data_IF_269537877629
#
_entry.id   IF_269537877629
#
_cell.length_a   1.000
_cell.length_b   1.000
_cell.length_c   1.000
_cell.angle_alpha   90.00
_cell.angle_beta   90.00
_cell.angle_gamma   90.00
#
_symmetry.space_group_name_H-M   'P 1'
#
loop_
_entity.id
_entity.type
_entity.pdbx_description
1 polymer ?
#
# COMPACT_ATOMS: atom_id res chain seq x y z
N UNK A 1 -16.54 -21.75 -62.60
CA UNK A 1 -18.00 -20.29 -62.93
C UNK A 1 -19.09 -20.19 -61.67
N UNK A 2 -19.16 -21.88 -61.48
CA UNK A 2 -20.72 -22.42 -60.96
C UNK A 2 -20.73 -21.95 -59.42
N UNK A 3 -19.98 -22.22 -58.80
CA UNK A 3 -20.02 -22.50 -57.44
C UNK A 3 -20.12 -20.90 -56.49
N UNK A 4 -19.74 -19.82 -57.20
CA UNK A 4 -19.99 -18.01 -56.73
C UNK A 4 -21.48 -17.54 -56.48
N UNK A 5 -22.34 -18.22 -57.41
CA UNK A 5 -23.59 -17.80 -57.53
C UNK A 5 -24.98 -18.69 -56.52
N UNK A 6 -24.33 -20.10 -56.59
CA UNK A 6 -24.87 -20.62 -55.67
C UNK A 6 -24.69 -20.68 -53.94
N UNK A 7 -23.29 -19.86 -54.17
CA UNK A 7 -22.97 -19.29 -52.34
C UNK A 7 -23.98 -18.31 -52.57
N UNK A 8 -24.13 -17.41 -53.35
CA UNK A 8 -24.84 -16.10 -53.12
C UNK A 8 -26.16 -16.07 -52.86
N UNK A 9 -26.61 -17.59 -53.76
CA UNK A 9 -27.81 -17.62 -53.42
C UNK A 9 -28.53 -18.06 -52.24
N UNK A 10 -27.27 -19.25 -51.15
CA UNK A 10 -27.98 -19.80 -50.11
C UNK A 10 -27.47 -18.82 -49.02
N UNK A 11 -26.45 -17.36 -49.15
CA UNK A 11 -26.13 -16.77 -48.61
C UNK A 11 -27.25 -15.39 -48.17
N UNK A 12 -27.79 -15.09 -49.12
CA UNK A 12 -29.60 -14.52 -49.33
C UNK A 12 -30.51 -15.17 -48.67
N UNK A 13 -30.66 -16.65 -48.53
CA UNK A 13 -32.16 -17.42 -48.13
C UNK A 13 -31.23 -17.26 -46.51
N UNK A 14 -30.21 -17.68 -46.41
CA UNK A 14 -30.11 -17.62 -44.96
C UNK A 14 -30.26 -15.90 -43.97
N UNK A 15 -30.06 -15.13 -44.54
CA UNK A 15 -30.36 -13.64 -44.17
C UNK A 15 -31.74 -13.38 -44.12
N UNK A 16 -32.51 -14.07 -45.50
CA UNK A 16 -33.94 -14.32 -45.23
C UNK A 16 -34.57 -14.55 -44.02
N UNK A 17 -34.45 -15.68 -44.16
CA UNK A 17 -34.45 -16.74 -42.65
C UNK A 17 -34.41 -15.76 -41.34
N UNK A 18 -32.62 -15.32 -41.24
CA UNK A 18 -32.59 -14.27 -40.24
C UNK A 18 -33.53 -12.96 -40.04
N UNK A 19 -34.10 -12.42 -40.78
CA UNK A 19 -34.47 -11.31 -40.86
C UNK A 19 -36.19 -11.53 -40.52
N UNK A 20 -36.67 -12.71 -41.18
CA UNK A 20 -37.91 -13.23 -40.41
C UNK A 20 -37.94 -13.66 -39.25
N UNK A 21 -36.83 -14.15 -38.95
CA UNK A 21 -36.94 -14.68 -37.25
C UNK A 21 -36.79 -13.80 -36.19
N UNK A 22 -35.92 -12.59 -36.65
CA UNK A 22 -35.40 -11.09 -36.31
C UNK A 22 -37.12 -9.95 -35.92
N UNK A 23 -37.72 -10.49 -37.44
CA UNK A 23 -39.08 -9.94 -37.30
C UNK A 23 -40.09 -10.51 -36.39
N UNK A 24 -40.00 -12.12 -36.26
CA UNK A 24 -40.81 -12.65 -35.15
C UNK A 24 -40.75 -12.28 -33.92
N UNK A 25 -39.13 -11.74 -33.39
CA UNK A 25 -38.61 -12.17 -32.04
C UNK A 25 -39.29 -10.59 -31.42
N UNK A 26 -39.36 -9.51 -32.33
CA UNK A 26 -39.80 -8.32 -32.27
C UNK A 26 -41.00 -8.45 -32.11
N UNK A 27 -41.93 -9.04 -32.87
CA UNK A 27 -43.56 -9.35 -32.24
C UNK A 27 -43.87 -9.78 -31.31
N UNK A 28 -42.79 -10.93 -30.97
CA UNK A 28 -43.08 -11.34 -29.33
C UNK A 28 -42.61 -10.18 -28.19
N UNK A 29 -41.52 -10.06 -28.70
CA UNK A 29 -41.25 -8.87 -27.46
C UNK A 29 -41.75 -7.69 -27.07
N UNK A 30 -42.48 -7.00 -28.11
CA UNK A 30 -43.71 -6.27 -27.89
C UNK A 30 -44.72 -6.35 -27.16
N UNK A 31 -45.15 -7.84 -27.51
CA UNK A 31 -46.48 -8.01 -26.74
C UNK A 31 -45.95 -8.50 -25.20
N UNK A 32 -44.20 -9.03 -24.64
CA UNK A 32 -44.09 -9.51 -23.72
C UNK A 32 -44.14 -8.56 -23.07
N UNK A 33 -43.22 -6.91 -23.47
CA UNK A 33 -43.25 -6.02 -23.18
C UNK A 33 -44.62 -5.12 -22.28
N UNK A 34 -45.18 -5.55 -23.30
CA UNK A 34 -46.92 -4.11 -22.99
C UNK A 34 -47.58 -5.05 -22.44
N UNK A 35 -47.54 -6.64 -21.92
CA UNK A 35 -47.90 -6.98 -20.41
C UNK A 35 -47.42 -6.99 -19.66
N UNK A 36 -46.07 -6.73 -19.58
CA UNK A 36 -44.90 -6.49 -18.07
C UNK A 36 -45.52 -5.16 -17.78
N UNK A 37 -45.75 -4.14 -18.50
CA UNK A 37 -46.18 -2.70 -17.97
C UNK A 37 -47.33 -2.93 -17.34
N UNK A 38 -48.54 -3.76 -17.69
CA UNK A 38 -49.84 -4.07 -17.72
C UNK A 38 -49.63 -4.72 -16.19
N UNK A 39 -48.53 -5.50 -15.78
CA UNK A 39 -48.85 -6.09 -14.54
C UNK A 39 -48.36 -5.65 -13.55
N UNK A 40 -46.67 -4.50 -14.30
CA UNK A 40 -46.39 -3.73 -12.87
C UNK A 40 -46.76 -2.87 -12.88
N UNK A 41 -47.35 -2.11 -13.76
CA UNK A 41 -48.99 -1.04 -13.23
C UNK A 41 -50.04 -1.24 -12.32
N UNK A 42 -50.34 -2.23 -12.37
CA UNK A 42 -50.90 -3.69 -11.18
C UNK A 42 -50.53 -3.51 -9.88
N UNK A 43 -49.30 -3.74 -9.63
CA UNK A 43 -48.23 -3.94 -8.60
C UNK A 43 -47.91 -2.96 -8.14
N UNK A 44 -47.54 -1.78 -8.82
CA UNK A 44 -47.32 -0.43 -8.64
C UNK A 44 -48.53 -0.09 -7.01
N UNK A 45 -49.52 -0.28 -7.92
CA UNK A 45 -50.78 0.13 -6.96
C UNK A 45 -50.97 -0.48 -5.46
N UNK A 46 -50.31 -2.01 -5.65
CA UNK A 46 -50.12 -2.76 -4.49
C UNK A 46 -49.31 -2.52 -3.63
N UNK A 47 -48.11 -1.81 -4.25
CA UNK A 47 -47.09 -1.64 -3.75
C UNK A 47 -47.23 -0.18 -3.18
N UNK A 48 -47.90 0.53 -3.78
CA UNK A 48 -48.13 2.12 -3.46
C UNK A 48 -48.93 2.08 -2.20
N UNK A 49 -50.22 1.31 -2.03
CA UNK A 49 -50.90 0.63 -0.88
C UNK A 49 -50.03 0.28 0.73
N UNK A 50 -49.10 -0.19 0.68
CA UNK A 50 -47.79 -0.87 0.99
C UNK A 50 -46.58 0.32 1.73
N UNK A 51 -46.29 0.43 0.57
CA UNK A 51 -45.36 1.51 0.80
C UNK A 51 -44.80 2.94 1.30
N UNK A 52 -45.97 3.55 0.12
CA UNK A 52 -46.36 5.25 -0.01
C UNK A 52 -45.68 5.41 -1.38
N UNK A 53 -45.80 6.71 -1.73
CA UNK A 53 -45.69 7.17 -3.12
C UNK A 53 -44.55 7.63 -2.91
N UNK A 54 -43.88 8.30 -2.43
CA UNK A 54 -42.17 8.83 -1.93
C UNK A 54 -41.32 6.61 -2.27
N UNK A 55 -41.70 6.01 -1.64
CA UNK A 55 -41.21 4.30 -1.92
C UNK A 55 -41.00 3.66 -3.33
N UNK A 56 -42.06 4.62 -4.22
CA UNK A 56 -42.45 3.83 -5.78
C UNK A 56 -42.04 4.69 -6.41
N UNK A 57 -41.99 5.82 -5.93
CA UNK A 57 -41.71 7.04 -7.17
C UNK A 57 -40.53 6.56 -8.42
N UNK A 58 -39.34 6.24 -8.08
CA UNK A 58 -38.89 5.08 -9.14
C UNK A 58 -39.40 4.23 -9.98
N UNK A 59 -40.07 3.86 -9.79
CA UNK A 59 -41.43 2.30 -10.40
C UNK A 59 -42.40 3.44 -11.12
N UNK A 60 -42.36 4.14 -10.62
CA UNK A 60 -43.70 5.62 -10.99
C UNK A 60 -43.30 5.81 -12.22
N UNK A 61 -41.58 6.35 -12.37
CA UNK A 61 -40.80 7.19 -13.25
C UNK A 61 -40.28 6.57 -14.34
N UNK A 62 -40.16 5.04 -13.76
CA UNK A 62 -39.68 3.87 -14.40
C UNK A 62 -40.51 3.51 -15.89
N UNK A 63 -41.93 3.54 -15.32
CA UNK A 63 -43.11 3.01 -15.55
C UNK A 63 -43.67 3.70 -16.75
N UNK A 64 -43.33 4.84 -16.56
CA UNK A 64 -43.66 6.63 -17.57
C UNK A 64 -42.85 6.37 -19.02
N UNK A 65 -41.41 6.09 -18.71
CA UNK A 65 -40.07 6.07 -18.88
C UNK A 65 -40.61 5.00 -20.49
N UNK A 66 -40.75 3.79 -19.70
CA UNK A 66 -41.18 2.46 -20.53
C UNK A 66 -41.99 2.75 -21.37
N UNK A 67 -43.34 3.06 -20.81
CA UNK A 67 -44.30 3.55 -21.85
C UNK A 67 -44.10 4.28 -23.47
N UNK A 68 -43.41 5.58 -22.71
CA UNK A 68 -42.85 6.30 -24.14
C UNK A 68 -41.80 5.38 -25.00
N UNK A 69 -41.18 4.59 -24.49
CA UNK A 69 -40.16 4.25 -25.79
C UNK A 69 -40.55 2.57 -26.62
N UNK A 70 -41.76 1.86 -25.70
CA UNK A 70 -42.71 0.97 -26.28
C UNK A 70 -43.69 1.91 -26.96
N UNK A 71 -43.78 2.74 -26.74
CA UNK A 71 -44.97 4.06 -28.23
C UNK A 71 -43.84 4.51 -28.93
N UNK A 72 -42.59 4.27 -28.89
CA UNK A 72 -41.82 4.42 -30.34
C UNK A 72 -41.55 2.78 -30.84
N UNK A 73 -41.91 1.70 -30.10
CA UNK A 73 -41.24 0.54 -30.54
C UNK A 73 -42.79 0.11 -31.26
N UNK A 74 -43.75 0.38 -30.94
CA UNK A 74 -45.01 0.16 -31.52
C UNK A 74 -45.22 1.09 -33.17
N UNK A 75 -44.40 2.47 -32.63
CA UNK A 75 -44.33 3.07 -34.24
C UNK A 75 -43.35 2.49 -35.19
N UNK A 76 -42.35 2.02 -34.83
CA UNK A 76 -41.59 0.97 -35.60
C UNK A 76 -42.47 -0.04 -36.30
N UNK A 77 -43.22 -0.72 -35.29
CA UNK A 77 -43.62 -1.86 -36.02
C UNK A 77 -44.95 -1.74 -36.42
N UNK A 78 -45.36 -0.42 -36.75
CA UNK A 78 -46.30 -0.16 -37.83
C UNK A 78 -45.71 0.26 -39.08
N UNK A 79 -44.94 1.00 -39.23
CA UNK A 79 -43.92 1.23 -40.76
C UNK A 79 -43.49 0.04 -41.09
N UNK A 80 -43.61 -1.07 -40.15
CA UNK A 80 -42.37 -2.18 -40.96
C UNK A 80 -43.92 -3.11 -41.59
N UNK A 81 -45.14 -2.36 -41.16
CA UNK A 81 -46.34 -3.32 -41.70
C UNK A 81 -47.47 -2.14 -42.56
N UNK A 82 -46.64 -0.86 -42.88
CA UNK A 82 -47.76 0.11 -43.83
C UNK A 82 -47.26 -0.51 -45.53
N UNK A 83 -48.53 0.52 -46.18
CA UNK A 83 -48.44 -0.14 -47.95
C UNK A 83 -47.28 0.22 -48.54
N UNK A 84 -46.15 1.07 -48.09
CA UNK A 84 -45.23 1.34 -48.80
C UNK A 84 -43.72 0.59 -48.03
N UNK A 85 -43.72 -0.20 -49.77
CA UNK A 85 -42.66 -1.23 -49.26
C UNK A 85 -41.36 -0.98 -49.02
N UNK A 86 -40.74 -0.94 -47.89
CA UNK A 86 -39.41 -1.16 -47.09
C UNK A 86 -38.04 -1.79 -47.74
N UNK A 87 -37.06 -1.46 -47.51
CA UNK A 87 -35.93 -2.33 -47.86
C UNK A 87 -35.77 -3.63 -46.84
N UNK A 88 -35.09 -4.55 -47.40
CA UNK A 88 -34.79 -5.44 -46.19
C UNK A 88 -34.32 -5.14 -45.39
N UNK A 89 -32.93 -4.19 -45.25
CA UNK A 89 -32.14 -3.53 -44.72
C UNK A 89 -32.72 -2.42 -43.37
N UNK A 90 -34.03 -1.59 -43.95
CA UNK A 90 -34.66 -1.07 -42.81
C UNK A 90 -35.26 -1.74 -42.13
N UNK A 91 -36.02 -2.71 -42.36
CA UNK A 91 -36.86 -3.68 -41.53
C UNK A 91 -36.03 -4.25 -40.43
N UNK A 92 -34.81 -4.92 -41.13
CA UNK A 92 -34.23 -5.61 -40.19
C UNK A 92 -33.41 -4.26 -38.88
N UNK A 93 -33.11 -3.30 -39.56
CA UNK A 93 -32.97 -2.19 -38.31
C UNK A 93 -33.89 -1.64 -37.32
N UNK A 94 -35.34 -1.47 -37.96
CA UNK A 94 -36.41 -1.15 -37.31
C UNK A 94 -36.65 -2.75 -36.13
N UNK A 95 -36.34 -3.90 -36.61
CA UNK A 95 -36.92 -4.57 -35.70
C UNK A 95 -35.75 -5.37 -34.90
N UNK A 96 -34.39 -4.91 -35.04
CA UNK A 96 -33.30 -4.82 -34.27
C UNK A 96 -33.99 -3.56 -32.87
N UNK A 97 -34.13 -2.71 -33.63
CA UNK A 97 -34.13 -1.67 -32.36
C UNK A 97 -35.83 -1.80 -32.03
N UNK A 98 -36.75 -2.57 -32.58
CA UNK A 98 -38.17 -2.71 -31.60
C UNK A 98 -37.54 -3.64 -30.22
N UNK A 99 -36.62 -5.28 -30.76
CA UNK A 99 -36.05 -6.18 -29.71
C UNK A 99 -35.33 -5.07 -28.66
N UNK A 100 -34.27 -4.11 -29.37
CA UNK A 100 -33.42 -3.46 -28.14
C UNK A 100 -34.44 -2.75 -27.30
N UNK A 101 -35.68 -1.60 -27.39
CA UNK A 101 -36.45 -1.17 -26.88
C UNK A 101 -36.98 -2.05 -25.61
N UNK A 102 -38.09 -3.12 -26.19
CA UNK A 102 -38.44 -4.16 -25.34
C UNK A 102 -37.62 -4.81 -24.10
N UNK A 103 -36.38 -5.19 -24.70
CA UNK A 103 -35.20 -5.65 -23.82
C UNK A 103 -34.73 -4.81 -22.62
N UNK A 104 -34.74 -3.61 -22.70
CA UNK A 104 -34.90 -2.18 -21.78
C UNK A 104 -35.58 -2.26 -21.47
N UNK A 105 -36.67 -2.48 -21.92
CA UNK A 105 -38.17 -2.15 -20.78
C UNK A 105 -38.21 -3.55 -19.87
N UNK A 106 -38.16 -4.86 -20.37
CA UNK A 106 -38.19 -5.40 -19.26
C UNK A 106 -36.71 -5.29 -18.72
N UNK A 107 -35.71 -5.37 -18.65
CA UNK A 107 -35.00 -5.08 -17.67
C UNK A 107 -35.11 -4.10 -16.61
N UNK A 108 -35.43 -2.65 -17.01
CA UNK A 108 -35.49 -1.88 -16.38
C UNK A 108 -36.61 -2.04 -15.02
N UNK A 109 -37.64 -2.65 -15.70
CA UNK A 109 -38.85 -2.64 -14.70
C UNK A 109 -38.87 -4.06 -13.84
N UNK A 110 -37.33 -5.18 -14.07
CA UNK A 110 -37.24 -6.51 -13.69
C UNK A 110 -36.50 -5.60 -12.74
N UNK A 111 -35.85 -5.16 -12.60
CA UNK A 111 -34.85 -3.87 -11.41
C UNK A 111 -35.48 -3.05 -10.61
N UNK A 112 -36.27 -2.45 -11.01
CA UNK A 112 -37.07 -1.49 -10.19
C UNK A 112 -37.92 -2.35 -9.40
N UNK A 113 -39.09 -3.28 -10.21
CA UNK A 113 -39.72 -4.32 -9.22
C UNK A 113 -39.28 -4.95 -7.89
N UNK A 114 -38.01 -5.52 -8.38
CA UNK A 114 -37.07 -6.60 -7.47
C UNK A 114 -36.53 -5.45 -6.29
N UNK A 115 -36.14 -4.31 -6.58
CA UNK A 115 -35.35 -3.28 -5.37
C UNK A 115 -36.65 -2.97 -4.43
N UNK A 116 -38.48 -3.27 -4.91
CA UNK A 116 -39.29 -3.03 -3.66
C UNK A 116 -39.68 -4.55 -3.13
N UNK A 117 -39.64 -5.05 -3.93
CA UNK A 117 -39.75 -6.57 -3.03
C UNK A 117 -39.43 -6.98 -1.70
N UNK A 118 -38.03 -6.51 -1.76
CA UNK A 118 -37.82 -6.48 0.22
C UNK A 118 -38.28 -5.61 1.11
N UNK A 119 -38.51 -4.68 0.26
CA UNK A 119 -39.02 -3.22 1.20
C UNK A 119 -40.86 -3.90 1.46
N UNK A 120 -41.55 -4.48 0.66
CA UNK A 120 -43.06 -4.79 0.66
C UNK A 120 -42.64 -5.80 1.76
N UNK A 121 -41.89 -6.87 2.00
CA UNK A 121 -41.64 -8.07 2.82
C UNK A 121 -41.27 -7.74 3.98
N UNK A 122 -40.52 -6.64 4.44
CA UNK A 122 -40.69 -5.39 5.84
C UNK A 122 -41.66 -5.01 5.97
N UNK A 123 -42.38 -4.70 5.12
CA UNK A 123 -43.60 -3.72 5.45
C UNK A 123 -44.76 -4.66 6.00
N UNK A 124 -44.95 -5.52 5.33
CA UNK A 124 -45.75 -6.41 5.71
C UNK A 124 -45.76 -7.21 6.97
N UNK A 125 -44.64 -7.44 7.64
CA UNK A 125 -43.98 -7.44 9.16
C UNK A 125 -43.97 -7.01 9.55
N UNK A 126 -44.32 -5.19 9.41
CA UNK A 126 -44.23 -4.81 10.78
C UNK A 126 -44.52 -4.75 11.54
N UNK A 127 -45.73 -5.67 12.40
CA UNK A 127 -46.50 -5.70 13.18
C UNK A 127 -45.46 -7.05 14.11
N UNK A 128 -44.90 -7.65 13.22
CA UNK A 128 -44.38 -8.80 13.87
C UNK A 128 -42.64 -8.21 14.55
N UNK A 129 -42.23 -7.13 13.53
CA UNK A 129 -41.06 -6.62 13.68
C UNK A 129 -41.35 -5.10 15.69
N UNK A 130 -42.38 -4.78 15.30
CA UNK A 130 -43.20 -3.75 16.38
C UNK A 130 -43.06 -4.62 17.33
N UNK A 131 -43.55 -5.88 17.93
CA UNK A 131 -43.69 -6.76 18.74
C UNK A 131 -42.28 -7.37 19.57
N UNK A 132 -40.96 -7.30 18.02
CA UNK A 132 -39.81 -7.67 18.32
C UNK A 132 -39.24 -6.67 19.05
N UNK A 133 -39.38 -5.46 18.34
CA UNK A 133 -38.64 -4.46 18.54
C UNK A 133 -39.15 -4.10 20.35
N UNK A 134 -40.67 -4.31 20.82
CA UNK A 134 -40.85 -4.22 22.41
C UNK A 134 -40.08 -5.09 22.90
N UNK A 135 -40.10 -6.59 22.56
CA UNK A 135 -39.78 -7.38 23.28
C UNK A 135 -38.28 -7.30 23.94
N UNK A 136 -37.38 -6.65 22.85
CA UNK A 136 -36.24 -6.52 23.09
C UNK A 136 -36.11 -5.54 23.84
N UNK A 137 -36.35 -4.31 23.75
CA UNK A 137 -36.76 -3.34 24.15
C UNK A 137 -36.46 -3.56 26.15
N UNK A 138 -37.51 -4.28 25.73
CA UNK A 138 -37.33 -4.85 27.63
C UNK A 138 -36.38 -5.83 27.73
N UNK A 139 -36.11 -7.01 27.51
CA UNK A 139 -35.33 -7.82 27.83
C UNK A 139 -33.75 -6.58 27.55
N UNK A 140 -33.27 -6.03 27.13
CA UNK A 140 -32.52 -5.38 27.19
C UNK A 140 -32.49 -3.75 28.56
N UNK A 141 -33.25 -3.80 28.29
CA UNK A 141 -33.72 -2.77 29.83
C UNK A 141 -33.54 -3.73 30.52
N UNK A 142 -33.91 -4.91 31.25
CA UNK A 142 -33.70 -6.11 32.16
C UNK A 142 -31.94 -6.37 32.44
N UNK A 143 -30.81 -5.94 31.66
CA UNK A 143 -29.67 -5.87 31.78
C UNK A 143 -28.88 -4.85 31.89
N UNK A 144 -29.57 -3.48 32.26
CA UNK A 144 -29.19 -2.29 32.74
C UNK A 144 -28.75 -1.93 34.22
N UNK A 145 -29.40 -2.76 35.26
CA UNK A 145 -28.77 -2.54 36.66
C UNK A 145 -27.65 -3.44 36.40
N UNK A 146 -27.34 -4.40 35.85
CA UNK A 146 -26.49 -5.59 35.72
C UNK A 146 -25.15 -4.63 35.14
N UNK A 147 -25.51 -3.57 34.17
CA UNK A 147 -24.70 -3.23 33.43
C UNK A 147 -23.82 -2.23 34.31
N UNK A 148 -24.41 -1.33 34.98
CA UNK A 148 -24.27 -0.52 36.01
C UNK A 148 -23.90 -1.26 37.37
N UNK A 149 -23.71 -1.96 38.11
CA UNK A 149 -23.29 -2.64 38.95
C UNK A 149 -21.81 -3.23 38.52
N UNK A 150 -21.82 -3.50 36.90
CA UNK A 150 -20.08 -4.04 36.73
C UNK A 150 -19.64 -2.88 36.42
N UNK A 151 -20.29 -1.24 35.86
CA UNK A 151 -18.85 -0.44 35.90
C UNK A 151 -18.58 0.32 36.84
N UNK A 152 -19.80 0.25 38.23
CA UNK A 152 -19.74 0.47 39.54
C UNK A 152 -17.91 -0.68 40.17
N UNK A 153 -18.20 -1.92 39.98
CA UNK A 153 -17.30 -2.93 40.19
C UNK A 153 -16.08 -2.47 39.36
N UNK A 154 -16.18 -2.60 38.31
CA UNK A 154 -14.50 -2.48 37.34
C UNK A 154 -13.57 -0.78 38.14
N UNK A 155 -14.81 0.23 38.38
CA UNK A 155 -14.35 1.40 38.89
C UNK A 155 -13.55 1.17 40.68
N UNK A 156 -13.47 0.07 41.24
CA UNK A 156 -12.80 -0.20 41.83
C UNK A 156 -11.16 -0.59 41.68
N UNK A 157 -10.81 -1.39 40.64
CA UNK A 157 -10.23 -1.62 39.87
C UNK A 157 -9.21 -1.18 38.85
N UNK A 158 -10.15 -0.58 37.88
CA UNK A 158 -9.74 0.60 36.84
C UNK A 158 -9.38 1.99 37.11
N UNK A 159 -9.12 2.82 36.41
CA UNK A 159 -8.83 4.22 36.32
C UNK A 159 -9.80 4.98 35.77
N UNK A 160 -10.78 6.05 36.00
CA UNK A 160 -11.61 6.67 35.51
C UNK A 160 -11.66 6.61 34.22
N UNK A 161 -10.03 6.99 33.41
CA UNK A 161 -9.74 7.34 32.07
C UNK A 161 -9.94 6.05 31.44
N UNK A 162 -10.15 4.88 31.85
CA UNK A 162 -9.58 3.61 31.13
C UNK A 162 -11.41 3.22 31.34
N UNK A 163 -12.78 3.96 32.13
CA UNK A 163 -13.85 3.91 32.14
C UNK A 163 -14.47 4.79 31.31
N UNK A 164 -13.55 5.83 30.96
CA UNK A 164 -14.20 6.75 30.17
C UNK A 164 -15.21 5.87 28.81
N UNK A 165 -15.12 5.30 28.30
CA UNK A 165 -15.15 4.60 26.74
C UNK A 165 -16.66 4.11 27.30
N UNK A 166 -16.87 3.71 28.67
CA UNK A 166 -18.15 2.50 29.17
C UNK A 166 -18.82 3.06 29.99
N UNK A 167 -18.57 4.24 30.66
CA UNK A 167 -19.37 4.66 32.29
C UNK A 167 -20.94 5.33 31.69
N UNK A 168 -20.83 5.89 30.37
CA UNK A 168 -22.20 6.64 30.29
C UNK A 168 -22.96 5.42 29.28
N UNK A 169 -22.94 4.33 29.03
CA UNK A 169 -23.20 3.46 28.41
C UNK A 169 -24.48 2.69 28.69
N UNK A 170 -24.50 2.43 29.68
CA UNK A 170 -26.13 1.93 30.63
C UNK A 170 -26.80 3.45 30.37
N UNK A 171 -27.12 4.35 30.87
CA UNK A 171 -27.78 5.55 30.87
C UNK A 171 -28.06 6.07 29.21
N UNK A 172 -27.05 5.84 28.17
CA UNK A 172 -27.29 6.38 26.88
C UNK A 172 -28.15 4.72 25.95
N UNK A 173 -28.08 3.56 26.84
CA UNK A 173 -28.80 2.66 26.08
C UNK A 173 -30.52 3.11 26.64
N UNK A 174 -30.48 3.40 28.25
CA UNK A 174 -31.87 3.71 28.67
C UNK A 174 -32.68 4.54 27.76
N UNK A 175 -31.89 5.87 27.37
CA UNK A 175 -32.68 6.48 26.11
C UNK A 175 -32.92 6.38 25.19
N UNK A 176 -32.07 5.38 24.65
CA UNK A 176 -32.40 4.93 22.82
C UNK A 176 -33.44 3.72 23.21
N UNK A 177 -33.27 2.96 24.09
CA UNK A 177 -34.68 1.68 24.42
C UNK A 177 -36.05 2.72 24.98
N UNK A 178 -36.30 3.98 25.64
CA UNK A 178 -37.05 4.39 25.48
C UNK A 178 -37.53 5.54 23.94
N UNK A 179 -37.04 5.84 23.64
CA UNK A 179 -36.73 6.18 22.19
C UNK A 179 -37.44 5.39 21.42
N UNK A 180 -36.63 4.06 21.31
CA UNK A 180 -36.92 3.27 20.02
C UNK A 180 -38.73 2.25 20.66
N UNK A 181 -39.04 2.40 21.96
CA UNK A 181 -40.47 2.33 21.81
C UNK A 181 -41.49 3.78 21.94
N UNK A 182 -41.58 4.21 22.05
CA UNK A 182 -41.61 5.48 21.56
C UNK A 182 -42.09 5.62 19.80
N UNK A 183 -40.68 5.45 19.67
CA UNK A 183 -40.48 5.03 17.50
C UNK A 183 -41.67 3.87 17.07
N UNK A 184 -42.00 2.67 17.93
CA UNK A 184 -42.25 1.78 17.71
C UNK A 184 -44.33 2.07 18.04
N UNK A 185 -44.14 2.78 18.91
CA UNK A 185 -45.74 3.07 19.16
C UNK A 185 -46.27 4.17 18.19
N UNK A 186 -45.27 5.17 17.52
CA UNK A 186 -45.42 6.18 16.46
C UNK A 186 -46.04 5.07 15.12
N UNK A 187 -44.93 4.15 14.74
CA UNK A 187 -44.74 3.46 13.66
C UNK A 187 -46.28 2.56 13.79
N UNK A 188 -46.41 2.22 14.74
CA UNK A 188 -48.03 1.61 15.10
C UNK A 188 -49.56 2.47 14.50
N UNK A 189 -49.27 3.48 15.11
CA UNK A 189 -50.44 4.78 14.83
C UNK A 189 -50.40 5.42 13.57
N UNK A 190 -49.53 5.23 12.88
CA UNK A 190 -48.85 6.03 11.65
C UNK A 190 -49.72 5.32 10.53
N UNK A 191 -49.22 3.95 10.97
CA UNK A 191 -49.55 2.50 10.04
C UNK A 191 -51.19 2.75 9.77
N UNK A 192 -51.65 2.38 11.00
CA UNK A 192 -53.33 2.28 11.61
C UNK A 192 -54.13 3.60 10.85
N UNK A 193 -53.34 5.21 10.92
CA UNK A 193 -53.81 6.15 10.16
C UNK A 193 -53.65 6.16 8.34
N UNK A 194 -52.97 4.83 7.89
CA UNK A 194 -52.66 4.84 6.18
C UNK A 194 -50.98 5.13 5.95
N UNK A 195 -50.93 5.46 6.92
CA UNK A 195 -49.11 6.75 6.86
C UNK A 195 -48.15 6.15 6.61
N UNK A 196 -48.00 4.85 5.51
CA UNK A 196 -47.12 3.98 5.30
C UNK A 196 -45.69 4.40 5.46
N UNK A 197 -45.31 5.97 5.06
CA UNK A 197 -44.29 6.27 4.95
C UNK A 197 -43.79 6.70 6.31
N UNK A 198 -44.09 7.59 7.01
CA UNK A 198 -43.80 7.76 8.07
C UNK A 198 -44.24 6.21 9.13
N UNK A 199 -44.49 5.82 9.03
CA UNK A 199 -44.94 4.44 9.84
C UNK A 199 -43.22 3.34 9.44
N UNK A 200 -42.98 3.24 8.06
CA UNK A 200 -41.71 2.78 8.05
C UNK A 200 -40.78 3.16 8.87
N UNK A 201 -40.29 4.69 8.16
CA UNK A 201 -39.22 5.73 8.83
C UNK A 201 -39.04 5.27 11.09
N UNK A 202 -39.89 5.38 11.29
CA UNK A 202 -40.38 5.53 12.86
C UNK A 202 -39.95 3.80 13.26
N UNK A 203 -40.42 3.04 12.63
CA UNK A 203 -39.97 1.32 12.30
C UNK A 203 -38.38 0.97 12.34
N UNK A 204 -37.70 1.81 11.40
CA UNK A 204 -36.37 1.89 11.19
C UNK A 204 -35.86 2.46 12.58
N UNK A 205 -36.30 3.85 12.81
CA UNK A 205 -35.75 4.47 13.82
C UNK A 205 -35.65 3.57 15.23
N UNK A 206 -37.22 3.21 15.09
CA UNK A 206 -36.94 1.90 16.57
C UNK A 206 -35.87 0.53 16.40
N UNK A 207 -35.84 0.31 15.25
CA UNK A 207 -35.04 -0.63 15.57
C UNK A 207 -33.56 -0.76 15.62
N UNK A 208 -33.00 0.24 14.69
CA UNK A 208 -31.94 1.10 15.02
C UNK A 208 -31.11 1.34 16.29
N UNK A 209 -32.43 1.88 16.93
CA UNK A 209 -32.06 2.59 18.47
C UNK A 209 -31.95 1.11 19.69
N UNK A 210 -33.16 -0.26 19.35
CA UNK A 210 -32.48 -1.47 19.90
C UNK A 210 -31.48 -2.05 19.67
N UNK A 211 -30.99 -2.02 18.37
CA UNK A 211 -29.37 -2.25 18.09
C UNK A 211 -28.27 -1.94 18.56
N UNK A 212 -28.40 -0.30 18.48
CA UNK A 212 -27.59 0.33 19.13
C UNK A 212 -27.31 0.19 20.60
N UNK A 213 -28.65 0.06 21.61
CA UNK A 213 -28.91 0.04 23.16
C UNK A 213 -28.11 -1.12 23.35
N UNK A 214 -28.40 -2.19 22.57
CA UNK A 214 -27.57 -3.71 22.74
C UNK A 214 -26.35 -3.65 22.54
N UNK A 215 -25.68 -2.96 21.40
CA UNK A 215 -24.09 -2.51 21.17
C UNK A 215 -23.44 -1.93 22.04
N UNK A 216 -23.82 -0.97 22.96
CA UNK A 216 -23.61 -0.03 23.93
C UNK A 216 -23.60 -0.85 25.71
N UNK A 217 -24.32 -1.76 25.89
CA UNK A 217 -24.57 -2.58 26.77
C UNK A 217 -23.61 -4.23 26.62
N UNK A 218 -23.41 -4.73 25.60
CA UNK A 218 -22.48 -5.50 25.33
C UNK A 218 -20.70 -4.94 25.57
N UNK A 219 -20.84 -3.77 24.93
CA UNK A 219 -19.36 -3.15 25.27
C UNK A 219 -18.87 -3.67 26.50
N UNK A 220 -19.83 -2.74 27.33
CA UNK A 220 -19.71 -3.30 28.91
C UNK A 220 -19.14 -4.44 29.12
N UNK A 221 -19.65 -5.45 28.68
CA UNK A 221 -19.29 -7.01 29.28
C UNK A 221 -18.05 -7.24 28.56
N UNK A 222 -17.76 -6.56 27.11
CA UNK A 222 -16.92 -6.74 26.49
C UNK A 222 -15.35 -6.00 27.64
N UNK A 223 -15.65 -5.14 27.80
CA UNK A 223 -14.73 -4.15 28.28
C UNK A 223 -13.82 -4.69 29.47
N UNK A 224 -14.66 -5.45 30.46
CA UNK A 224 -13.99 -6.59 31.45
C UNK A 224 -13.29 -7.28 31.38
N UNK A 225 -13.60 -8.50 30.14
CA UNK A 225 -13.05 -9.46 29.33
C UNK A 225 -11.44 -9.06 28.35
N UNK A 226 -11.91 -7.48 27.95
CA UNK A 226 -10.18 -7.26 27.59
C UNK A 226 -9.41 -6.41 28.29
N UNK A 227 -9.53 -5.69 29.42
CA UNK A 227 -8.84 -5.03 30.50
C UNK A 227 -8.58 -6.04 31.26
N UNK A 228 -9.34 -7.80 31.90
CA UNK A 228 -8.04 -9.14 32.43
C UNK A 228 -7.63 -9.68 31.18
N UNK A 229 -7.61 -9.05 29.68
CA UNK A 229 -6.75 -9.70 28.93
C UNK A 229 -5.18 -8.90 28.39
N UNK A 230 -5.70 -7.86 28.71
CA UNK A 230 -4.61 -6.59 28.95
C UNK A 230 -3.72 -6.94 30.01
N UNK A 231 -4.75 -6.93 31.22
CA UNK A 231 -3.50 -7.00 32.48
C UNK A 231 -2.64 -8.93 32.59
N UNK A 232 -3.35 -9.34 31.89
CA UNK A 232 -2.60 -10.79 31.67
C UNK A 232 -1.72 -10.80 30.48
N UNK A 233 -1.89 -9.87 29.93
CA UNK A 233 -0.35 -9.46 29.02
C UNK A 233 0.47 -8.61 29.07
N UNK A 234 -0.04 -8.00 29.86
CA UNK A 234 0.67 -6.77 30.58
C UNK A 234 1.83 -7.36 31.84
N UNK A 235 1.69 -8.64 32.17
CA UNK A 235 2.41 -9.00 33.65
C UNK A 235 2.98 -9.86 32.58
N UNK A 236 2.84 -10.95 31.39
CA UNK A 236 3.88 -11.38 30.50
C UNK A 236 4.94 -10.33 29.94
N UNK A 237 4.35 -9.20 29.39
CA UNK A 237 5.41 -8.24 28.81
C UNK A 237 6.26 -7.70 29.85
N UNK A 238 5.83 -7.10 31.07
CA UNK A 238 6.64 -6.96 31.48
C UNK A 238 7.96 -7.89 32.07
N UNK A 239 7.88 -8.95 32.37
CA UNK A 239 8.81 -10.47 32.30
C UNK A 239 9.73 -10.47 31.33
N UNK A 240 9.29 -10.24 30.18
CA UNK A 240 9.71 -9.92 29.03
C UNK A 240 10.65 -8.71 28.53
N UNK A 241 10.53 -7.78 29.14
CA UNK A 241 10.86 -6.94 28.81
C UNK A 241 12.60 -6.61 29.77
N UNK A 242 12.15 -7.45 31.22
CA UNK A 242 13.13 -7.13 32.18
C UNK A 242 14.26 -8.18 31.31
N UNK A 243 14.01 -9.16 31.19
CA UNK A 243 14.89 -9.90 30.34
C UNK A 243 15.73 -9.34 29.12
N UNK A 244 14.80 -8.44 27.94
CA UNK A 244 15.33 -7.79 27.29
C UNK A 244 16.83 -6.56 27.75
N UNK A 245 16.14 -6.19 28.51
CA UNK A 245 16.91 -5.35 28.84
C UNK A 245 18.55 -5.74 29.52
N UNK A 246 18.17 -7.02 29.98
CA UNK A 246 19.43 -7.75 30.52
C UNK A 246 20.29 -7.99 28.88
N UNK A 247 19.66 -9.08 27.81
CA UNK A 247 20.14 -8.98 26.97
C UNK A 247 20.71 -7.53 26.21
N UNK A 248 20.00 -6.62 26.32
CA UNK A 248 20.16 -4.89 25.49
C UNK A 248 21.64 -5.01 25.74
N UNK A 249 22.09 -4.77 27.41
CA UNK A 249 23.32 -4.58 27.96
C UNK A 249 24.81 -5.49 27.29
N UNK A 250 24.29 -6.23 26.67
CA UNK A 250 25.82 -7.15 26.23
C UNK A 250 25.73 -7.02 24.51
N UNK A 251 24.45 -5.78 23.97
CA UNK A 251 24.42 -5.63 22.85
C UNK A 251 25.35 -4.25 22.53
N UNK A 252 25.96 -4.13 20.93
CA UNK A 252 26.82 -3.12 20.65
C UNK A 252 26.05 -1.42 21.23
N UNK A 253 26.98 -0.76 22.37
CA UNK A 253 26.35 0.35 23.10
C UNK A 253 26.87 1.55 21.82
N UNK A 254 25.36 2.41 21.56
CA UNK A 254 25.63 3.82 21.45
C UNK A 254 24.64 4.53 22.03
N UNK A 255 24.59 5.72 22.07
CA UNK A 255 23.58 6.72 22.27
C UNK A 255 22.21 6.32 22.29
N UNK A 256 21.54 5.47 20.86
CA UNK A 256 20.30 5.28 20.41
C UNK A 256 19.61 3.96 21.64
N UNK A 257 20.71 3.16 21.71
CA UNK A 257 20.63 1.88 22.55
C UNK A 257 20.25 2.60 23.98
N UNK A 258 21.45 3.23 24.93
CA UNK A 258 21.16 4.03 26.13
C UNK A 258 19.93 4.61 26.29
N UNK A 259 19.76 5.04 25.09
CA UNK A 259 18.05 5.63 25.32
C UNK A 259 17.24 5.35 25.24
N UNK A 260 17.01 3.99 24.56
CA UNK A 260 15.96 3.18 24.36
C UNK A 260 15.77 2.30 25.71
N UNK A 261 17.12 2.21 25.97
CA UNK A 261 17.20 1.15 27.70
C UNK A 261 16.30 2.04 28.50
N UNK A 262 16.93 3.29 28.34
CA UNK A 262 16.31 4.35 29.76
C UNK A 262 14.90 4.50 29.36
N UNK A 263 14.17 4.68 28.51
CA UNK A 263 12.86 4.57 28.11
C UNK A 263 11.89 3.32 28.54
N UNK A 264 12.41 2.34 28.32
CA UNK A 264 11.97 1.17 28.70
C UNK A 264 12.38 1.05 30.31
N UNK A 265 13.31 1.13 31.00
CA UNK A 265 13.09 1.30 32.45
C UNK A 265 12.40 2.11 33.29
N UNK A 266 12.08 3.34 32.42
CA UNK A 266 10.80 4.55 32.56
C UNK A 266 9.68 3.72 32.75
N UNK A 267 9.04 3.44 31.25
CA UNK A 267 7.84 2.39 31.15
C UNK A 267 7.33 1.75 32.16
N UNK A 268 8.62 1.06 32.60
CA UNK A 268 8.42 -0.27 33.55
C UNK A 268 8.17 0.58 35.15
N UNK A 269 9.28 1.28 35.26
CA UNK A 269 9.64 2.20 36.48
C UNK A 269 7.80 2.58 36.87
N UNK A 270 6.77 3.12 35.73
CA UNK A 270 5.36 4.11 35.81
C UNK A 270 4.40 3.06 35.67
N UNK A 271 5.05 1.71 35.51
CA UNK A 271 3.75 0.58 36.05
C UNK A 271 3.35 1.44 37.74
N UNK A 272 1.92 1.54 38.04
CA UNK A 272 1.68 1.21 39.26
C UNK A 272 1.60 0.30 40.09
N UNK A 273 2.16 0.41 41.58
CA UNK A 273 1.57 -0.39 42.24
C UNK A 273 0.25 -1.23 42.88
N UNK A 274 0.61 -2.50 43.11
CA UNK A 274 -0.21 -3.10 43.72
C UNK A 274 -1.51 -2.49 44.46
N UNK A 275 -2.88 -2.92 44.28
CA UNK A 275 -3.91 -1.89 44.74
C UNK A 275 -3.87 -0.38 44.33
N UNK A 276 -3.60 0.23 43.60
CA UNK A 276 -3.77 1.69 42.79
C UNK A 276 -4.78 1.14 41.85
N UNK A 277 -5.60 1.98 41.09
CA UNK A 277 -6.40 1.79 39.94
C UNK A 277 -5.37 1.76 38.92
N UNK A 278 -5.23 0.77 38.00
CA UNK A 278 -4.89 0.66 36.78
C UNK A 278 -5.54 0.99 35.40
N UNK A 279 -4.40 1.40 34.41
CA UNK A 279 -5.00 1.79 33.30
C UNK A 279 -3.95 0.46 32.37
N UNK A 280 -4.60 -0.50 32.33
CA UNK A 280 -3.88 -1.82 31.39
C UNK A 280 -3.72 -1.43 29.52
N UNK A 281 -4.48 -0.48 29.74
CA UNK A 281 -4.46 -0.42 27.97
C UNK A 281 -3.04 0.58 27.55
N UNK A 282 -3.32 1.78 28.26
CA UNK A 282 -2.14 2.93 28.23
C UNK A 282 -1.15 1.98 28.62
N UNK A 283 -0.84 1.22 29.78
CA UNK A 283 0.47 0.71 30.23
C UNK A 283 0.83 -0.52 29.25
N UNK A 284 0.03 -1.68 28.49
CA UNK A 284 0.52 -2.22 27.42
C UNK A 284 1.14 -1.52 26.53
N UNK A 285 0.24 -0.32 26.18
CA UNK A 285 0.81 0.64 24.78
C UNK A 285 1.88 0.91 24.85
N UNK A 286 2.34 1.67 26.12
CA UNK A 286 3.53 2.35 26.47
C UNK A 286 4.38 1.50 26.34
N UNK A 287 4.37 0.38 26.87
CA UNK A 287 5.68 -0.46 26.98
C UNK A 287 5.77 -1.46 25.95
N UNK A 288 4.88 -1.75 25.01
CA UNK A 288 4.75 -1.77 23.41
C UNK A 288 5.88 -1.30 22.52
N UNK A 289 5.37 -0.05 23.00
CA UNK A 289 6.64 1.10 22.14
C UNK A 289 7.60 1.32 23.03
N UNK A 290 7.85 0.94 23.98
CA UNK A 290 9.23 1.45 24.39
C UNK A 290 10.14 -0.16 23.96
N UNK A 291 9.75 -1.13 23.93
CA UNK A 291 10.44 -2.57 23.47
C UNK A 291 10.42 -2.69 22.02
N UNK A 292 9.56 -1.94 20.94
CA UNK A 292 9.88 -2.04 20.01
C UNK A 292 10.84 -0.63 19.16
N UNK A 293 10.81 0.52 19.90
CA UNK A 293 12.12 1.08 20.48
C UNK A 293 13.26 0.43 20.63
N UNK A 294 13.72 -0.50 21.40
CA UNK A 294 14.65 -1.26 22.06
C UNK A 294 15.46 -1.75 21.06
N UNK A 295 13.97 -2.92 20.57
CA UNK A 295 14.39 -3.53 19.24
C UNK A 295 14.99 -2.86 18.07
N UNK A 296 14.71 -1.82 17.65
CA UNK A 296 15.07 -0.79 16.68
C UNK A 296 16.69 -0.70 16.89
N UNK A 297 16.61 0.00 18.18
CA UNK A 297 17.84 0.82 18.12
C UNK A 297 18.73 -0.47 18.49
N UNK A 298 18.84 -1.86 18.93
CA UNK A 298 19.40 -2.76 18.96
C UNK A 298 20.05 -3.13 17.38
N UNK A 299 18.81 -3.14 16.77
CA UNK A 299 19.24 -3.47 15.41
C UNK A 299 20.32 -2.44 14.79
N UNK A 300 19.78 -0.89 14.89
CA UNK A 300 20.33 -0.42 13.92
C UNK A 300 22.15 -0.25 14.66
N UNK A 301 22.34 -0.73 16.22
CA UNK A 301 23.65 -0.57 17.20
C UNK A 301 24.47 -1.76 16.23
N UNK A 302 23.70 -3.12 16.19
CA UNK A 302 23.94 -3.95 15.04
C UNK A 302 24.34 -3.86 14.01
N UNK A 303 23.80 -3.06 13.05
CA UNK A 303 24.07 -3.32 11.64
C UNK A 303 25.40 -2.24 11.59
N UNK A 304 25.63 -1.31 12.68
CA UNK A 304 26.73 0.05 12.65
C UNK A 304 27.80 -0.81 13.23
N UNK A 305 27.49 -1.95 13.87
CA UNK A 305 28.62 -3.09 14.22
C UNK A 305 29.37 -3.47 12.99
N UNK A 306 28.44 -4.38 12.72
CA UNK A 306 28.70 -5.03 10.72
C UNK A 306 29.37 -4.55 10.31
N UNK A 307 28.82 -3.42 9.77
CA UNK A 307 29.52 -1.89 8.72
C UNK A 307 30.36 -0.74 9.65
N UNK A 308 31.09 -1.04 9.90
CA UNK A 308 31.63 0.26 10.52
C UNK A 308 32.06 1.70 9.41
N UNK A 309 31.99 2.93 9.77
CA UNK A 309 31.91 3.86 8.90
C UNK A 309 33.19 4.10 8.95
N UNK A 310 34.27 4.18 7.72
CA UNK A 310 35.66 4.36 8.05
C UNK A 310 36.08 5.81 8.34
N UNK A 311 37.03 5.94 9.22
CA UNK A 311 37.54 6.65 10.36
C UNK A 311 37.60 8.16 9.54
N UNK A 312 37.05 9.58 9.57
CA UNK A 312 37.80 10.57 8.83
C UNK A 312 39.38 10.32 8.40
N UNK A 313 40.12 10.72 9.01
CA UNK A 313 41.62 10.12 9.10
C UNK A 313 42.08 9.46 7.67
N UNK A 314 40.96 7.86 7.70
CA UNK A 314 41.42 6.93 6.40
C UNK A 314 40.71 7.73 5.53
N UNK A 315 39.34 8.67 5.38
CA UNK A 315 39.08 9.34 4.20
C UNK A 315 40.15 10.34 3.82
N UNK A 316 40.52 10.85 4.61
CA UNK A 316 41.70 11.89 3.80
C UNK A 316 43.08 11.22 3.46
N UNK A 317 43.22 10.34 4.05
CA UNK A 317 44.52 9.62 3.56
C UNK A 317 44.45 8.70 2.04
N UNK A 318 43.25 8.30 2.12
CA UNK A 318 42.46 8.02 0.44
C UNK A 318 42.73 8.89 -0.59
N UNK A 319 42.13 10.41 -0.07
CA UNK A 319 41.93 11.67 -1.22
C UNK A 319 43.49 12.36 -1.27
N UNK A 320 44.43 12.09 -0.17
CA UNK A 320 45.78 12.46 -0.60
C UNK A 320 46.61 11.38 -1.53
N UNK A 321 46.44 10.40 -1.52
CA UNK A 321 46.90 9.15 -1.85
C UNK A 321 46.74 9.35 -3.50
N UNK A 322 44.98 9.34 -3.43
CA UNK A 322 44.30 9.59 -4.93
C UNK A 322 45.23 11.06 -5.53
N UNK A 323 45.37 11.89 -5.09
CA UNK A 323 45.77 13.15 -5.67
C UNK A 323 47.24 13.05 -6.20
N UNK A 324 47.99 12.30 -4.86
CA UNK A 324 49.38 12.20 -5.42
C UNK A 324 49.76 11.12 -6.81
N UNK A 325 48.85 10.14 -6.60
CA UNK A 325 48.88 8.94 -7.87
C UNK A 325 48.29 10.14 -9.39
N UNK A 326 47.48 10.44 -8.95
CA UNK A 326 46.78 11.12 -9.94
C UNK A 326 48.12 12.48 -10.23
N UNK A 327 48.80 13.18 -9.83
CA UNK A 327 49.75 13.86 -10.32
C UNK A 327 50.86 13.56 -11.40
N UNK A 328 51.51 12.56 -9.97
CA UNK A 328 52.26 11.32 -11.13
C UNK A 328 52.21 10.83 -12.46
N UNK A 329 50.05 10.44 -12.47
CA UNK A 329 50.25 10.12 -14.18
C UNK A 329 50.08 11.34 -14.90
N UNK A 330 49.35 12.39 -14.49
CA UNK A 330 49.49 13.62 -15.40
C UNK A 330 51.33 14.08 -15.73
N UNK A 331 51.61 14.03 -14.87
CA UNK A 331 52.97 14.75 -14.81
C UNK A 331 54.06 13.60 -16.21
N UNK A 332 53.99 12.01 -16.12
CA UNK A 332 54.38 11.32 -17.12
C UNK A 332 53.53 11.43 -18.20
N UNK A 333 52.11 11.43 -18.54
CA UNK A 333 51.72 11.62 -19.51
C UNK A 333 52.04 12.64 -20.39
N UNK A 334 51.69 14.05 -19.54
CA UNK A 334 52.27 15.08 -19.69
C UNK A 334 53.47 15.52 -20.53
N UNK A 335 54.27 14.94 -19.85
CA UNK A 335 56.37 14.61 -19.96
C UNK A 335 56.46 13.77 -21.68
N UNK A 336 55.66 12.67 -22.34
CA UNK A 336 56.13 12.10 -22.99
C UNK A 336 54.57 11.92 -24.14
N UNK A 337 53.99 13.03 -24.96
CA UNK A 337 53.03 13.23 -24.89
C UNK A 337 52.76 12.84 -26.40
N UNK A 338 54.00 12.55 -27.40
CA UNK A 338 54.28 11.87 -28.43
C UNK A 338 54.71 10.58 -28.51
N UNK A 339 54.48 9.65 -27.69
CA UNK A 339 54.13 8.15 -27.26
C UNK A 339 53.60 7.72 -26.57
N UNK A 340 52.58 8.62 -25.50
CA UNK A 340 51.66 8.07 -25.25
C UNK A 340 50.30 7.37 -26.40
N UNK A 341 49.50 6.77 -25.79
CA UNK A 341 48.30 5.99 -26.60
C UNK A 341 47.30 6.89 -26.37
N UNK A 342 45.65 6.26 -26.59
CA UNK A 342 44.51 6.92 -26.51
C UNK A 342 44.21 5.98 -25.37
N UNK A 343 44.05 5.19 -24.45
CA UNK A 343 44.30 4.56 -23.79
C UNK A 343 44.46 5.04 -22.22
N UNK A 344 45.57 5.16 -22.14
CA UNK A 344 46.20 5.60 -20.86
C UNK A 344 45.60 7.26 -20.83
N UNK A 345 45.68 8.10 -21.89
CA UNK A 345 45.09 9.70 -21.93
C UNK A 345 43.49 9.28 -21.01
N UNK A 346 42.55 8.59 -21.68
CA UNK A 346 41.62 8.02 -21.73
C UNK A 346 41.02 7.62 -20.30
N UNK A 347 42.08 7.14 -19.65
CA UNK A 347 42.42 6.18 -17.90
C UNK A 347 42.64 8.03 -17.04
N UNK A 348 43.25 8.76 -17.32
CA UNK A 348 43.48 10.04 -16.84
C UNK A 348 42.67 10.80 -16.65
N UNK A 349 41.82 11.06 -17.92
CA UNK A 349 40.59 12.04 -18.01
C UNK A 349 39.53 11.44 -17.01
N UNK A 350 39.44 9.89 -16.89
CA UNK A 350 37.77 9.60 -16.38
C UNK A 350 38.50 9.61 -14.65
N UNK A 351 40.03 9.10 -14.64
CA UNK A 351 40.50 9.45 -12.94
C UNK A 351 40.03 11.44 -12.21
N UNK A 352 40.38 12.11 -13.38
CA UNK A 352 40.04 13.39 -13.33
C UNK A 352 38.41 13.84 -13.47
N UNK A 353 38.07 13.09 -13.87
CA UNK A 353 36.37 13.69 -13.58
C UNK A 353 35.81 12.88 -12.49
N UNK A 354 36.24 11.97 -11.73
CA UNK A 354 36.10 11.15 -10.66
C UNK A 354 36.41 11.90 -9.66
N UNK A 355 37.51 12.73 -9.93
CA UNK A 355 38.72 13.71 -9.08
C UNK A 355 37.26 14.60 -8.52
N UNK A 356 36.91 15.31 -9.34
CA UNK A 356 36.19 16.71 -9.84
C UNK A 356 34.51 16.38 -9.18
N UNK A 357 34.16 14.79 -9.61
CA UNK A 357 33.22 14.33 -8.89
C UNK A 357 32.68 14.51 -7.57
N UNK A 358 34.44 14.41 -6.94
CA UNK A 358 34.55 13.97 -5.47
C UNK A 358 34.89 15.03 -4.53
N UNK A 359 34.95 16.27 -5.50
CA UNK A 359 34.87 17.65 -5.12
C UNK A 359 33.05 18.15 -5.00
N UNK A 360 32.48 17.81 -5.90
CA UNK A 360 31.41 18.27 -5.89
C UNK A 360 30.36 17.88 -4.60
N UNK A 361 30.54 16.41 -4.57
CA UNK A 361 30.08 15.34 -3.65
C UNK A 361 30.42 16.12 -2.24
N UNK A 362 31.93 16.37 -2.14
CA UNK A 362 32.09 17.06 -0.93
C UNK A 362 31.53 18.29 -0.48
N UNK A 363 31.24 19.17 -1.50
CA UNK A 363 30.33 20.46 -1.72
C UNK A 363 31.95 21.28 -1.58
N UNK A 364 33.26 21.07 -1.26
CA UNK A 364 34.13 21.94 -1.16
C UNK A 364 35.39 20.83 -1.59
N UNK A 365 36.59 21.81 -2.11
CA UNK A 365 37.65 20.87 -2.63
C UNK A 365 38.31 19.65 -1.16
N UNK A 366 38.35 18.24 -2.36
CA UNK A 366 38.61 17.77 -0.91
C UNK A 366 39.86 17.53 -0.63
N UNK A 367 40.63 18.02 -0.89
CA UNK A 367 42.00 18.71 -0.21
C UNK A 367 42.10 19.47 0.76
N UNK A 368 40.94 20.42 1.18
CA UNK A 368 40.68 21.39 2.04
C UNK A 368 39.37 21.10 3.08
N UNK A 369 39.23 19.73 2.73
CA UNK A 369 37.88 19.36 3.98
C UNK A 369 38.73 18.65 5.21
N UNK A 370 37.92 19.59 6.37
CA UNK A 370 38.59 19.16 7.20
C UNK A 370 37.67 18.41 8.19
N UNK A 371 35.89 18.27 7.73
CA UNK A 371 35.02 17.46 8.33
C UNK A 371 34.47 16.51 7.38
N UNK A 372 34.20 15.67 7.55
CA UNK A 372 33.34 14.77 6.84
C UNK A 372 32.12 13.88 7.25
N UNK A 373 30.85 14.21 7.07
CA UNK A 373 29.68 13.64 7.20
C UNK A 373 29.87 12.11 7.46
N UNK A 374 29.34 11.60 8.48
CA UNK A 374 29.61 9.91 9.05
C UNK A 374 28.67 9.10 7.81
N UNK A 375 27.77 9.67 6.87
CA UNK A 375 27.03 9.46 5.41
C UNK A 375 27.83 9.42 4.36
N UNK A 376 28.74 9.95 4.75
CA UNK A 376 29.61 10.36 3.39
C UNK A 376 30.71 10.18 3.03
N UNK A 377 31.35 9.72 4.27
CA UNK A 377 32.60 9.10 4.70
C UNK A 377 33.07 7.80 3.56
N UNK A 378 32.25 6.71 3.62
CA UNK A 378 31.71 5.86 2.84
C UNK A 378 31.95 6.00 1.26
N UNK A 379 30.94 6.76 0.77
CA UNK A 379 31.33 6.97 -0.69
C UNK A 379 32.59 8.00 -1.09
N UNK A 380 32.80 8.79 -0.30
CA UNK A 380 33.93 9.74 -0.35
C UNK A 380 34.95 9.11 -0.68
N UNK A 381 35.36 8.05 0.41
CA UNK A 381 36.50 6.86 0.57
C UNK A 381 36.45 5.98 -0.66
N UNK A 382 35.06 5.32 -1.05
CA UNK A 382 35.03 4.66 -2.16
C UNK A 382 35.33 5.42 -3.74
N UNK A 383 35.14 6.93 -4.00
CA UNK A 383 35.66 7.49 -4.61
C UNK A 383 37.03 7.99 -5.03
N UNK A 384 37.57 8.64 -3.79
CA UNK A 384 39.09 8.11 -3.56
C UNK A 384 39.78 7.47 -4.37
N UNK A 385 39.33 5.86 -3.67
CA UNK A 385 40.26 4.79 -4.75
C UNK A 385 39.82 4.44 -5.86
N UNK A 386 38.69 5.46 -6.24
CA UNK A 386 37.72 5.01 -7.82
C UNK A 386 39.45 5.57 -8.58
N UNK A 387 39.38 7.10 -7.91
CA UNK A 387 40.69 8.07 -8.56
C UNK A 387 42.05 7.75 -8.53
N UNK A 388 42.53 7.13 -7.78
CA UNK A 388 44.15 6.43 -7.44
C UNK A 388 44.14 4.92 -8.04
N UNK A 389 43.01 4.40 -8.28
CA UNK A 389 42.98 3.06 -9.52
C UNK A 389 43.14 3.65 -10.58
N UNK A 390 42.46 4.18 -11.41
CA UNK A 390 42.17 4.87 -12.71
C UNK A 390 43.82 5.55 -13.09
N UNK A 391 44.09 6.40 -11.87
CA UNK A 391 45.18 7.53 -12.00
C UNK A 391 46.82 5.81 -12.10
N UNK A 392 46.73 4.77 -11.31
CA UNK A 392 47.43 4.13 -11.50
C UNK A 392 47.53 2.86 -13.07
N UNK A 393 46.14 2.81 -13.24
CA UNK A 393 45.90 2.35 -14.45
C UNK A 393 46.68 3.36 -15.83
N UNK A 394 46.30 4.71 -15.56
CA UNK A 394 46.79 5.85 -16.54
C UNK A 394 48.56 5.69 -16.69
N UNK A 395 48.96 5.28 -15.82
CA UNK A 395 50.60 5.29 -15.19
C UNK A 395 51.09 3.92 -16.23
N UNK A 396 50.58 2.83 -15.64
CA UNK A 396 50.90 1.40 -16.58
C UNK A 396 51.09 1.83 -17.56
N UNK A 397 49.68 2.04 -18.28
CA UNK A 397 49.43 2.67 -20.06
C UNK A 397 50.68 3.40 -20.29
N UNK A 398 50.95 4.45 -19.46
CA UNK A 398 52.06 5.34 -20.44
C UNK A 398 53.13 4.80 -20.29
N UNK A 399 53.60 4.18 -19.37
CA UNK A 399 54.90 3.47 -18.93
C UNK A 399 55.14 2.40 -20.37
N UNK A 400 54.55 1.76 -20.50
CA UNK A 400 54.20 0.79 -21.83
C UNK A 400 54.12 1.40 -22.57
N UNK A 401 53.68 2.30 -23.08
CA UNK A 401 53.95 3.25 -24.27
C UNK A 401 55.26 4.25 -24.60
N UNK A 402 55.45 4.03 -23.48
CA UNK A 402 57.17 4.85 -23.41
C UNK A 402 58.20 3.82 -23.87
N UNK A 403 57.98 2.44 -23.30
CA UNK A 403 59.15 1.47 -23.00
C UNK A 403 58.96 0.77 -24.62
N UNK A 404 57.82 0.93 -25.28
CA UNK A 404 57.44 0.29 -26.73
C UNK A 404 58.03 1.30 -27.95
N UNK A 405 58.39 2.59 -27.18
CA UNK A 405 58.49 4.03 -28.20
C UNK A 405 60.26 4.04 -27.97
N UNK A 406 61.02 2.83 -27.21
CA UNK A 406 62.47 2.98 -27.35
C UNK A 406 63.14 1.99 -28.36
N UNK A 407 63.75 2.73 -29.23
CA UNK A 407 64.40 2.30 -30.05
C UNK A 407 65.49 1.01 -29.62
N UNK A 408 64.69 -0.18 -30.45
CA UNK A 408 65.63 -1.25 -30.09
C UNK A 408 67.11 -1.08 -30.24
N UNK A 409 67.88 -1.24 -29.90
CA UNK A 409 69.18 -0.95 -30.02
C UNK A 409 69.73 -2.28 -31.31
N UNK A 410 70.02 -1.71 -32.63
CA UNK A 410 70.37 -2.66 -33.19
C UNK A 410 72.44 -2.69 -33.54
N UNK A 411 71.99 -3.05 -32.53
CA UNK A 411 73.53 -3.70 -31.72
C UNK A 411 74.08 -4.97 -31.89
N UNK A 412 73.09 -6.16 -31.84
CA UNK A 412 73.59 -7.49 -31.25
C UNK A 412 73.43 -8.54 -32.70
N UNK A 413 73.79 -8.12 -33.71
CA UNK A 413 74.33 -9.51 -34.71
C UNK A 413 75.48 -9.54 -35.11
N UNK A 414 76.71 -10.36 -34.58
CA UNK A 414 78.20 -10.39 -35.20
C UNK A 414 78.70 -11.21 -34.23
N UNK A 415 79.02 -12.50 -34.21
CA UNK A 415 80.38 -12.92 -33.98
C UNK A 415 80.46 -14.58 -33.45
N UNK A 416 81.01 -15.38 -34.15
CA UNK A 416 81.48 -16.65 -33.51
C UNK A 416 82.09 -16.53 -32.36
N UNK A 417 82.46 -17.40 -31.26
CA UNK A 417 83.86 -17.70 -30.82
C UNK A 417 83.80 -17.99 -29.35
N UNK A 418 84.20 -19.36 -29.60
CA UNK A 418 84.97 -20.35 -27.85
C UNK A 418 85.42 -19.28 -26.47
N UNK A 419 85.44 -19.84 -25.57
CA UNK A 419 86.46 -20.27 -25.04
C UNK A 419 86.43 -18.93 -23.47
N UNK A 420 86.53 -19.44 -22.22
CA UNK A 420 87.35 -19.60 -21.26
C UNK A 420 87.63 -18.23 -20.61
N UNK A 421 87.07 -17.82 -19.14
CA UNK A 421 88.18 -16.96 -18.54
C UNK A 421 87.64 -16.39 -17.73
N UNK A 422 88.15 -16.67 -16.47
CA UNK A 422 88.24 -15.95 -15.22
C UNK A 422 88.60 -14.68 -15.30
N UNK A 423 88.58 -13.65 -14.50
CA UNK A 423 89.14 -12.88 -13.50
C UNK A 423 89.41 -11.28 -13.89
N UNK A 424 88.81 -10.35 -12.80
CA UNK A 424 89.65 -9.47 -12.06
C UNK A 424 89.60 -8.49 -11.98
N UNK A 425 88.74 -7.47 -11.07
CA UNK A 425 89.25 -5.88 -10.81
C UNK A 425 88.95 -5.14 -12.19
N UNK A 426 88.06 -3.72 -11.01
CA UNK A 426 87.79 -3.42 -9.37
C UNK A 426 88.36 -1.76 -9.71
N UNK A 427 87.08 -1.25 -8.97
CA UNK A 427 87.61 0.40 -8.98
C UNK A 427 86.57 1.03 -9.73
N UNK A 428 85.65 1.37 -8.95
CA UNK A 428 85.26 3.05 -8.58
C UNK A 428 85.00 4.55 -9.38
N UNK A 429 83.16 4.93 -9.04
CA UNK A 429 82.65 5.40 -8.34
C UNK A 429 81.58 5.79 -8.67
N UNK A 430 80.61 6.25 -7.29
CA UNK A 430 79.62 7.25 -7.16
C UNK A 430 78.38 7.59 -8.51
N UNK A 431 77.06 7.15 -7.47
CA UNK A 431 76.19 8.18 -7.74
C UNK A 431 74.71 8.04 -8.76
N UNK A 432 73.67 7.64 -8.47
CA UNK A 432 72.78 7.77 -7.16
C UNK A 432 71.41 6.67 -7.27
N UNK A 433 71.06 6.34 -6.18
CA UNK A 433 70.10 5.54 -5.65
C UNK A 433 68.14 5.90 -5.61
N UNK A 434 67.40 5.98 -6.10
CA UNK A 434 66.42 5.65 -6.29
C UNK A 434 65.57 4.28 -6.86
N UNK A 435 65.13 3.82 -5.32
CA UNK A 435 65.02 3.34 -4.08
C UNK A 435 63.10 3.77 -4.18
N UNK A 436 62.42 2.80 -4.17
CA UNK A 436 62.39 1.78 -4.13
C UNK A 436 60.76 1.12 -3.83
N UNK A 437 60.12 -0.05 -4.26
CA UNK A 437 58.81 -0.40 -4.32
C UNK A 437 59.16 -0.85 -2.98
N UNK A 438 58.29 -1.21 -1.58
CA UNK A 438 58.31 -2.11 -1.22
C UNK A 438 56.44 -2.31 -0.65
N UNK A 439 55.91 -3.24 -1.16
CA UNK A 439 54.71 -4.09 -0.69
C UNK A 439 54.23 -4.09 0.80
N UNK A 440 53.13 -3.44 0.74
CA UNK A 440 52.56 -3.55 2.00
C UNK A 440 50.99 -3.90 1.82
N UNK A 441 50.66 -5.48 1.78
CA UNK A 441 49.77 -5.90 1.56
C UNK A 441 50.12 -7.21 2.67
N UNK A 442 48.94 -7.84 3.42
CA UNK A 442 48.72 -8.56 4.06
C UNK A 442 49.54 -8.61 5.90
N UNK A 443 48.58 -8.35 6.28
CA UNK A 443 48.07 -8.40 7.92
C UNK A 443 47.03 -8.31 8.20
N UNK A 444 46.07 -9.36 8.01
CA UNK A 444 44.61 -9.77 8.98
C UNK A 444 45.23 -10.78 9.78
N UNK A 445 43.95 -10.32 10.89
CA UNK A 445 43.90 -11.58 12.01
C UNK A 445 45.03 -11.80 13.13
N UNK A 446 45.12 -11.71 14.11
CA UNK A 446 45.76 -12.06 15.54
C UNK A 446 45.60 -11.37 16.60
N UNK A 447 45.17 -11.47 16.99
CA UNK A 447 44.74 -11.11 19.05
C UNK A 447 43.97 -9.88 19.48
N UNK A 448 42.79 -10.37 20.06
CA UNK A 448 42.27 -9.30 20.86
C UNK A 448 40.97 -8.56 20.48
#
# INVERSE_FOLDING_TARGET
MAGFWGKRSRDNHELQAQDADLAKRAGTALVAADERIRVTADELVFAEAELGHGATAELTEALAAVRQHLGEAFRLNQLNHDEIPDTAEELRTRNARIVQLCDWAEDVLDERTSALAEKIAVARRAPEIIAGVRADAARLRARIPHARDTIERLATRYARETLAQVEVNPAEAEQLLGFAEHSASVAERRREAGQREQANLALEASTESVRRAATLLDAVETFEVEALRAEATLAAIVEDSRGDLFVARKEPQNAGVTTAIANLQAALAALPRAGVNTDPFTQLSTLREANAGLDAAIAAARERAARPIPPLEHVHHAIDDADRQLAVARDVIAGHRGWIGADARTRLAESERIRIDLDRFLGTPAAAVTVIDEDHREQAMAMARRVAYLAGEALRLAQRDIDASRPQDPGQWGGQGWGGGRRSGGGDMMGGILGGLVIGSVLDGIFD
#
